data_IF_961945521037
#
_entry.id   IF_961945521037
#
_cell.length_a   1.000
_cell.length_b   1.000
_cell.length_c   1.000
_cell.angle_alpha   90.00
_cell.angle_beta   90.00
_cell.angle_gamma   90.00
#
_symmetry.space_group_name_H-M   'P 1'
#
loop_
_entity.id
_entity.type
_entity.pdbx_description
1 polymer ?
#
# COMPACT_ATOMS: atom_id res chain seq x y z
N UNK A 1 -8.58 25.65 -6.77
CA UNK A 1 -9.94 25.02 -6.21
C UNK A 1 -10.15 23.98 -7.13
N UNK A 2 -9.70 22.67 -6.99
CA UNK A 2 -9.70 21.41 -6.16
C UNK A 2 -8.57 20.45 -6.52
N UNK A 3 -7.73 20.32 -4.89
CA UNK A 3 -6.97 19.19 -4.35
C UNK A 3 -6.93 19.14 -2.78
N UNK A 4 -8.36 18.66 -2.51
CA UNK A 4 -8.45 18.45 -1.14
C UNK A 4 -9.22 16.99 -1.17
N UNK A 5 -8.90 15.83 -1.02
CA UNK A 5 -9.83 14.51 -0.86
C UNK A 5 -8.69 13.39 -1.19
N UNK A 6 -8.34 12.68 -0.79
CA UNK A 6 -7.93 10.95 -1.08
C UNK A 6 -9.12 10.64 -2.11
N UNK A 7 -9.20 10.04 -2.72
CA UNK A 7 -10.20 9.90 -4.16
C UNK A 7 -10.42 8.60 -3.88
N UNK A 8 -10.87 7.96 -2.87
CA UNK A 8 -11.35 6.50 -2.99
C UNK A 8 -12.44 6.32 -3.91
N UNK A 9 -11.92 6.23 -5.03
CA UNK A 9 -12.74 5.97 -6.18
C UNK A 9 -12.09 4.32 -6.63
N UNK A 10 -12.96 3.36 -6.12
CA UNK A 10 -12.95 1.83 -6.82
C UNK A 10 -13.30 2.05 -8.45
N UNK A 11 -12.71 2.30 -9.36
CA UNK A 11 -13.03 2.58 -10.34
C UNK A 11 -13.40 0.89 -10.51
N UNK A 12 -15.14 0.57 -11.40
CA UNK A 12 -15.43 -0.37 -11.68
C UNK A 12 -14.73 -1.08 -13.15
N UNK A 13 -13.36 -1.52 -13.10
CA UNK A 13 -13.22 -1.85 -14.94
C UNK A 13 -12.65 -3.29 -14.26
N UNK A 14 -13.82 -4.35 -14.38
CA UNK A 14 -14.04 -4.93 -14.98
C UNK A 14 -13.01 -6.71 -14.89
N UNK A 15 -12.93 -6.42 -13.75
CA UNK A 15 -11.53 -7.83 -13.01
C UNK A 15 -11.95 -8.13 -11.72
N UNK A 16 -13.02 -8.77 -11.81
CA UNK A 16 -13.69 -9.14 -10.01
C UNK A 16 -12.73 -10.12 -9.33
N UNK A 17 -11.71 -10.45 -9.58
CA UNK A 17 -11.08 -11.57 -9.16
C UNK A 17 -9.82 -11.06 -8.17
N UNK A 18 -9.72 -9.80 -8.45
CA UNK A 18 -8.48 -9.41 -7.59
C UNK A 18 -8.79 -7.92 -6.69
N UNK A 19 -7.93 -7.89 -5.52
CA UNK A 19 -8.03 -6.74 -5.04
C UNK A 19 -7.00 -5.77 -4.94
N UNK A 20 -7.10 -4.36 -5.09
CA UNK A 20 -6.58 -3.73 -5.47
C UNK A 20 -7.07 -2.20 -4.72
N UNK A 21 -5.36 -1.87 -3.70
CA UNK A 21 -5.19 -1.05 -2.93
C UNK A 21 -4.65 0.20 -3.01
N UNK A 22 -5.02 1.23 -3.63
CA UNK A 22 -4.16 2.67 -3.69
C UNK A 22 -3.95 3.30 -2.68
N UNK A 23 -3.05 3.51 -2.06
CA UNK A 23 -2.86 4.80 -1.55
C UNK A 23 -1.83 5.84 -2.22
N UNK A 24 -2.24 7.29 -1.48
CA UNK A 24 -1.92 8.37 -2.31
C UNK A 24 -1.05 8.87 -1.25
N UNK A 25 -0.21 9.47 -1.54
CA UNK A 25 0.97 10.06 -0.71
C UNK A 25 1.68 11.65 -1.36
N UNK A 26 1.73 12.58 0.04
CA UNK A 26 1.87 13.92 -0.91
C UNK A 26 3.47 14.53 -1.14
N UNK A 27 4.55 13.47 -0.33
CA UNK A 27 5.68 13.32 -0.85
C UNK A 27 6.51 11.89 -1.10
N UNK A 28 7.14 12.12 -1.79
CA UNK A 28 7.82 10.30 -1.88
C UNK A 28 8.65 9.95 -0.76
N UNK A 29 9.16 10.78 0.13
CA UNK A 29 9.68 10.18 1.42
C UNK A 29 8.51 9.08 1.86
N UNK A 30 7.15 9.42 2.10
CA UNK A 30 6.33 8.73 2.85
C UNK A 30 6.24 7.54 1.94
N UNK A 31 6.12 7.44 0.38
CA UNK A 31 6.18 6.39 -0.21
C UNK A 31 6.98 5.35 0.00
N UNK A 32 8.48 5.88 -0.02
CA UNK A 32 9.44 5.25 0.12
C UNK A 32 9.77 4.27 1.40
N UNK A 33 8.92 4.98 2.79
CA UNK A 33 8.99 4.75 3.71
C UNK A 33 8.09 3.27 3.74
N UNK A 34 6.80 3.72 3.20
CA UNK A 34 5.44 2.51 3.12
C UNK A 34 6.30 1.43 2.38
N UNK A 35 7.36 1.58 1.40
CA UNK A 35 7.28 0.12 0.77
C UNK A 35 8.64 -0.05 1.17
N UNK A 36 9.65 0.44 1.80
CA UNK A 36 10.41 -0.04 3.31
C UNK A 36 9.47 -1.07 4.25
N UNK A 37 8.79 -0.40 5.25
CA UNK A 37 7.85 -1.76 5.68
C UNK A 37 7.13 -2.74 5.00
N UNK A 38 6.08 -2.54 4.07
CA UNK A 38 5.90 -3.16 3.42
C UNK A 38 6.36 -4.46 2.68
N UNK A 39 8.21 -3.98 2.66
CA UNK A 39 8.87 -5.43 2.26
C UNK A 39 9.69 -6.33 2.75
N UNK A 40 9.26 -5.08 4.43
CA UNK A 40 9.44 -6.33 5.82
C UNK A 40 8.68 -7.00 6.13
N UNK A 41 7.05 -6.66 5.89
CA UNK A 41 6.17 -7.47 6.24
C UNK A 41 6.17 -8.25 4.81
N UNK A 42 6.56 -8.35 3.83
CA UNK A 42 6.10 -9.03 2.55
C UNK A 42 7.48 -10.05 2.66
N UNK A 43 9.15 -10.34 3.33
CA UNK A 43 9.62 -10.68 3.85
C UNK A 43 8.81 -12.14 5.09
N UNK A 44 8.45 -11.17 5.99
CA UNK A 44 8.08 -11.78 7.36
C UNK A 44 6.44 -13.05 6.88
N UNK A 45 5.76 -12.60 5.88
CA UNK A 45 4.96 -13.65 5.47
C UNK A 45 5.66 -14.14 4.31
N UNK A 46 6.72 -14.60 3.79
CA UNK A 46 7.42 -14.98 2.37
C UNK A 46 6.35 -14.84 1.00
N UNK A 47 5.98 -13.87 1.05
CA UNK A 47 4.74 -13.59 0.24
C UNK A 47 4.99 -11.98 -0.77
N UNK A 48 5.03 -11.91 -1.81
CA UNK A 48 5.25 -10.53 -2.41
C UNK A 48 3.79 -10.40 -3.42
N UNK A 49 3.00 -9.32 -3.15
CA UNK A 49 1.88 -9.11 -3.73
C UNK A 49 2.51 -8.00 -4.84
N UNK A 50 1.71 -8.20 -5.98
CA UNK A 50 2.03 -7.17 -6.93
C UNK A 50 1.78 -5.72 -6.79
N UNK A 51 3.04 -4.88 -6.14
CA UNK A 51 2.85 -3.31 -5.97
C UNK A 51 3.49 -2.68 -7.15
N UNK A 52 2.76 -1.40 -7.75
CA UNK A 52 3.10 -0.65 -8.80
C UNK A 52 2.57 0.71 -8.17
N UNK A 53 4.01 1.19 -8.31
CA UNK A 53 4.39 2.37 -7.76
C UNK A 53 4.48 3.57 -8.11
N UNK A 54 3.89 4.76 -8.22
CA UNK A 54 4.21 5.79 -9.03
C UNK A 54 5.12 7.17 -8.32
N UNK A 55 4.92 8.03 -8.41
CA UNK A 55 5.79 9.44 -8.32
C UNK A 55 5.41 9.78 -6.65
N UNK A 56 3.92 10.03 -6.43
CA UNK A 56 3.59 10.00 -5.42
C UNK A 56 2.01 8.96 -5.29
N UNK A 57 1.97 7.80 -5.70
CA UNK A 57 1.14 6.91 -5.30
C UNK A 57 1.61 5.59 -5.47
N UNK A 58 1.03 4.43 -4.40
CA UNK A 58 1.65 2.80 -4.53
C UNK A 58 0.28 2.41 -4.16
N UNK A 59 0.07 1.33 -5.37
CA UNK A 59 -0.71 0.65 -5.62
C UNK A 59 -0.45 -0.75 -5.37
N UNK A 60 -1.10 -1.16 -4.40
CA UNK A 60 -1.05 -3.27 -4.20
C UNK A 60 -1.88 -3.70 -4.82
N UNK A 61 -1.59 -4.66 -5.50
CA UNK A 61 -2.98 -5.85 -6.27
C UNK A 61 -2.56 -7.33 -5.40
N UNK A 62 -3.14 -7.62 -5.24
CA UNK A 62 -3.32 -8.98 -4.58
C UNK A 62 -4.68 -9.92 -5.20
N UNK A 63 -4.21 -10.66 -6.39
CA UNK A 63 -4.83 -11.60 -6.75
C UNK A 63 -5.17 -12.59 -6.32
N UNK A 64 -6.49 -13.37 -7.05
CA UNK A 64 -7.73 -14.18 -6.25
C UNK A 64 -6.51 -16.05 -5.87
N UNK A 65 -5.50 -15.79 -6.70
CA UNK A 65 -4.80 -16.81 -6.44
C UNK A 65 -3.66 -16.89 -5.18
N UNK A 66 -2.88 -15.45 -4.86
CA UNK A 66 -2.60 -15.27 -3.65
C UNK A 66 -3.55 -15.10 -2.36
N UNK A 67 -4.91 -14.50 -2.66
CA UNK A 67 -5.65 -15.16 -1.40
C UNK A 67 -6.13 -15.85 -1.17
N UNK A 68 -6.02 -16.59 -2.27
CA UNK A 68 -6.09 -18.81 -1.98
C UNK A 68 -5.18 -19.13 -1.03
N UNK A 69 -4.65 -19.01 -1.45
CA UNK A 69 -2.63 -18.90 -0.76
C UNK A 69 -2.50 -18.46 0.57
N UNK A 70 -2.68 -17.36 0.74
CA UNK A 70 -2.46 -16.77 1.98
C UNK A 70 -3.91 -16.92 2.80
N UNK A 71 -5.12 -16.97 2.27
CA UNK A 71 -6.09 -17.86 3.14
C UNK A 71 -6.30 -16.73 4.24
N UNK A 72 -6.03 -17.17 5.70
CA UNK A 72 -6.79 -16.74 6.91
C UNK A 72 -5.26 -15.68 7.11
N UNK A 73 -3.90 -15.45 6.53
CA UNK A 73 -2.67 -14.56 6.58
C UNK A 73 -3.58 -13.51 5.75
N UNK A 74 -3.84 -13.35 5.05
CA UNK A 74 -4.72 -12.02 3.89
C UNK A 74 -5.19 -11.01 5.04
N UNK A 75 -5.87 -11.35 5.90
CA UNK A 75 -6.54 -10.91 7.12
C UNK A 75 -5.61 -9.68 7.49
N UNK A 76 -4.80 -10.44 8.24
CA UNK A 76 -2.97 -10.00 8.59
C UNK A 76 -2.64 -9.15 7.91
N UNK A 77 -2.00 -9.46 6.67
CA UNK A 77 -1.59 -8.90 5.84
C UNK A 77 -2.08 -7.76 5.32
N UNK A 78 -3.35 -7.48 5.00
CA UNK A 78 -4.03 -5.95 4.84
C UNK A 78 -4.10 -5.58 6.17
N UNK A 79 -4.38 -6.16 7.24
CA UNK A 79 -4.50 -5.29 8.85
C UNK A 79 -2.92 -4.35 9.21
N UNK A 80 -1.71 -5.32 8.44
CA UNK A 80 -0.82 -5.34 8.90
C UNK A 80 -0.37 -4.15 7.72
N UNK A 81 -0.31 -4.05 6.29
CA UNK A 81 -0.47 -2.92 5.71
C UNK A 81 -1.31 -1.68 5.62
N UNK A 82 -2.63 -1.74 6.14
CA UNK A 82 -3.24 -0.33 6.61
C UNK A 82 -2.63 0.34 7.72
N UNK A 83 -1.67 -0.38 9.10
CA UNK A 83 -1.09 0.13 9.52
C UNK A 83 0.03 0.71 9.38
N UNK A 84 0.88 0.02 8.38
CA UNK A 84 2.09 0.63 7.93
C UNK A 84 1.91 1.92 7.28
N UNK A 85 0.67 2.00 6.34
CA UNK A 85 -0.07 3.42 6.03
C UNK A 85 0.42 4.66 6.42
N UNK A 86 -0.56 3.51 7.80
CA UNK A 86 -1.02 5.17 8.67
C UNK A 86 0.00 5.52 9.03
N UNK A 87 1.32 4.50 9.97
CA UNK A 87 2.67 4.69 10.78
C UNK A 87 3.34 5.70 9.84
N UNK A 88 3.21 4.93 8.27
CA UNK A 88 3.85 6.06 7.37
C UNK A 88 3.83 7.30 7.18
N UNK A 89 2.82 7.93 8.02
CA UNK A 89 1.95 9.33 7.24
C UNK A 89 2.45 9.75 9.02
N UNK A 90 2.12 9.23 9.93
CA UNK A 90 2.53 9.90 11.44
C UNK A 90 3.89 10.08 11.59
N UNK A 91 4.71 8.95 10.96
CA UNK A 91 5.98 9.11 11.45
C UNK A 91 6.94 10.23 10.10
N UNK A 92 6.15 10.74 9.06
CA UNK A 92 7.00 11.63 8.59
C UNK A 92 7.19 13.19 8.97
N UNK A 93 6.51 13.53 10.23
CA UNK A 93 6.87 14.89 10.59
C UNK A 93 7.81 15.19 10.98
N UNK A 94 8.87 13.54 11.08
CA UNK A 94 10.04 13.94 12.36
C UNK A 94 11.29 13.36 11.38
N UNK A 95 11.00 13.93 10.31
CA UNK A 95 12.71 13.22 9.18
C UNK A 95 12.80 15.04 8.44
N UNK A 96 13.72 15.53 9.38
CA UNK A 96 14.53 16.85 9.06
C UNK A 96 15.92 15.77 7.71
N UNK A 97 15.77 16.75 6.14
CA UNK A 97 16.92 16.51 5.75
C UNK A 97 18.07 15.49 5.62
N UNK A 98 17.75 14.79 4.03
CA UNK A 98 19.01 14.10 3.37
C UNK A 98 18.46 13.63 1.70
N UNK A 99 19.05 14.30 0.98
CA UNK A 99 19.60 14.34 -0.42
C UNK A 99 19.32 15.60 -0.96
#
# INVERSE_FOLDING_TARGET
MERDGIEFSPSPSNTTESLSWRFEFPEYSYTRRFLDDMADISRRMEFYPNVSFGKTYVNVTIDAQSQIELGPQLKIFVSEMQEVAVSSMAKGADQPENR
#
